data_IF_710449965946
#
_entry.id   IF_710449965946
#
_cell.length_a   1.000
_cell.length_b   1.000
_cell.length_c   1.000
_cell.angle_alpha   90.00
_cell.angle_beta   90.00
_cell.angle_gamma   90.00
#
_symmetry.space_group_name_H-M   'P 1'
#
loop_
_entity.id
_entity.type
_entity.pdbx_description
1 polymer ?
#
# COMPACT_ATOMS: atom_id res chain seq x y z
N UNK A 1 -23.46 18.72 -22.65
CA UNK A 1 -22.60 18.68 -22.28
C UNK A 1 -21.90 18.94 -22.12
N UNK A 2 -22.05 18.05 -21.66
CA UNK A 2 -21.18 18.18 -21.90
C UNK A 2 -20.68 17.95 -21.82
N UNK A 3 -20.62 18.32 -21.48
CA UNK A 3 -19.81 18.37 -20.58
C UNK A 3 -19.17 17.84 -20.01
N UNK A 4 -19.48 18.41 -19.52
CA UNK A 4 -18.60 17.30 -19.28
C UNK A 4 -18.07 16.77 -18.90
N UNK A 5 -18.01 16.57 -19.12
CA UNK A 5 -17.60 16.03 -19.02
C UNK A 5 -16.73 15.95 -18.81
N UNK A 6 -16.11 16.07 -18.77
CA UNK A 6 -15.32 16.24 -18.85
C UNK A 6 -14.65 16.09 -18.38
N UNK A 7 -14.47 16.30 -18.25
CA UNK A 7 -13.58 16.27 -17.58
C UNK A 7 -13.35 16.06 -17.03
N UNK A 8 -13.74 16.22 -16.59
CA UNK A 8 -12.97 15.42 -16.01
C UNK A 8 -12.40 14.80 -15.85
N UNK A 9 -12.39 14.49 -16.49
CA UNK A 9 -11.70 12.90 -15.78
C UNK A 9 -9.88 13.43 -16.44
N UNK A 10 -10.00 14.05 -16.32
CA UNK A 10 -8.89 14.51 -16.63
C UNK A 10 -8.22 14.68 -15.64
N UNK A 11 -8.40 15.42 -15.46
CA UNK A 11 -7.21 15.49 -15.31
C UNK A 11 -6.75 15.39 -14.03
N UNK A 12 -7.25 15.10 -13.76
CA UNK A 12 -6.35 14.77 -12.39
C UNK A 12 -6.32 13.75 -12.58
N UNK A 13 -6.29 12.67 -13.88
CA UNK A 13 -5.84 11.53 -14.15
C UNK A 13 -4.38 11.52 -14.02
N UNK A 14 -3.51 12.32 -14.49
CA UNK A 14 -2.13 12.35 -14.12
C UNK A 14 -1.56 12.14 -12.36
N UNK A 15 -2.02 12.98 -11.88
CA UNK A 15 -1.89 12.69 -10.63
C UNK A 15 -1.95 11.85 -9.91
N UNK A 16 -3.06 11.09 -9.89
CA UNK A 16 -3.49 9.57 -9.64
C UNK A 16 -2.65 8.79 -9.87
N UNK A 17 -2.06 8.76 -11.19
CA UNK A 17 -1.42 7.85 -11.67
C UNK A 17 0.07 7.87 -10.47
N UNK A 18 0.29 8.93 -10.17
CA UNK A 18 1.54 9.14 -9.05
C UNK A 18 0.94 8.57 -8.10
N UNK A 19 0.10 8.82 -7.56
CA UNK A 19 -0.44 8.07 -6.14
C UNK A 19 -1.07 6.85 -5.96
N UNK A 20 -1.14 5.79 -7.06
CA UNK A 20 -1.96 4.74 -7.31
C UNK A 20 -0.73 4.33 -6.80
N UNK A 21 0.36 4.30 -7.17
CA UNK A 21 1.51 3.25 -6.80
C UNK A 21 1.90 2.47 -5.67
N UNK A 22 1.22 2.92 -4.18
CA UNK A 22 1.41 2.65 -3.11
C UNK A 22 0.34 1.55 -2.56
N UNK A 23 1.00 0.84 -2.22
CA UNK A 23 0.39 -0.69 -1.38
C UNK A 23 0.58 -0.80 0.01
N UNK A 24 -0.25 -1.27 0.83
CA UNK A 24 0.24 -2.04 2.03
C UNK A 24 -0.44 -3.02 2.43
N UNK A 25 0.43 -4.19 2.49
CA UNK A 25 0.52 -5.44 2.73
C UNK A 25 0.73 -6.04 4.19
N UNK A 26 -0.80 -6.96 4.87
CA UNK A 26 -0.28 -7.65 5.63
C UNK A 26 -0.40 -8.82 5.33
N UNK A 27 0.83 -9.35 6.17
CA UNK A 27 1.26 -10.58 5.47
C UNK A 27 1.05 -12.30 6.73
N UNK A 28 0.26 -11.72 7.62
CA UNK A 28 -0.24 -12.05 8.37
C UNK A 28 -1.50 -12.94 8.47
N UNK A 29 -2.24 -13.78 9.18
CA UNK A 29 -2.53 -14.73 8.61
C UNK A 29 -3.99 -13.93 8.88
N UNK A 30 -5.28 -14.81 7.99
CA UNK A 30 -6.53 -14.49 8.13
C UNK A 30 -7.45 -14.08 9.18
N UNK A 31 -6.71 -14.53 10.30
CA UNK A 31 -7.48 -14.01 11.34
C UNK A 31 -6.76 -13.38 12.25
N UNK A 32 -5.38 -12.89 12.20
CA UNK A 32 -4.95 -12.13 12.76
C UNK A 32 -5.02 -10.84 11.97
N UNK A 33 -5.56 -10.95 11.01
CA UNK A 33 -6.06 -9.62 9.73
C UNK A 33 -7.38 -9.20 10.74
N UNK A 34 -8.34 -10.21 10.34
CA UNK A 34 -9.72 -9.99 10.84
C UNK A 34 -9.98 -9.15 12.33
N UNK A 35 -8.93 -9.84 13.07
CA UNK A 35 -8.91 -8.78 14.35
C UNK A 35 -8.63 -7.90 14.37
N UNK A 36 -7.54 -7.34 14.06
CA UNK A 36 -7.46 -5.88 13.64
C UNK A 36 -6.53 -5.91 12.38
N UNK A 37 -5.89 -4.89 11.83
CA UNK A 37 -5.09 -4.12 10.84
C UNK A 37 -5.34 -3.21 10.48
N UNK A 38 -4.03 -2.25 9.93
CA UNK A 38 -3.44 -1.22 9.74
C UNK A 38 -4.71 -0.80 8.57
N UNK A 39 -5.04 0.56 8.54
CA UNK A 39 -6.33 0.67 7.93
C UNK A 39 -5.52 0.82 6.15
N UNK A 40 -6.76 0.38 5.54
CA UNK A 40 -5.99 0.42 4.16
C UNK A 40 -5.00 -1.00 3.41
N UNK A 41 -5.16 -1.92 4.36
CA UNK A 41 -3.95 -2.86 4.40
C UNK A 41 -4.41 -3.54 3.44
N UNK A 42 -4.32 -4.70 2.58
CA UNK A 42 -4.71 -5.66 2.41
C UNK A 42 -3.71 -6.70 2.76
N UNK A 43 -4.68 -7.73 3.07
CA UNK A 43 -4.10 -9.28 3.49
C UNK A 43 -3.94 -10.50 2.78
N UNK A 44 -2.20 -10.53 2.74
CA UNK A 44 -1.44 -11.92 1.80
C UNK A 44 -1.07 -12.55 2.70
N UNK A 45 -1.30 -13.68 3.27
CA UNK A 45 -0.63 -14.70 4.18
C UNK A 45 0.66 -14.56 3.57
N UNK A 46 1.50 -14.68 4.19
CA UNK A 46 3.34 -14.98 3.65
C UNK A 46 3.19 -15.97 2.76
N UNK A 47 2.45 -16.53 3.03
CA UNK A 47 2.92 -17.88 2.06
C UNK A 47 2.41 -17.95 0.66
N UNK A 48 1.52 -16.89 0.89
CA UNK A 48 0.40 -16.95 -0.96
C UNK A 48 1.22 -15.50 -1.33
N UNK A 49 1.87 -14.96 -0.93
CA UNK A 49 2.42 -13.82 -1.93
C UNK A 49 3.14 -13.42 -3.03
N UNK A 50 4.07 -14.55 -3.31
CA UNK A 50 4.51 -15.13 -4.56
C UNK A 50 3.07 -15.33 -5.73
N UNK A 51 2.13 -16.14 -5.19
CA UNK A 51 0.59 -16.36 -6.26
C UNK A 51 0.03 -14.86 -5.95
N UNK A 52 0.01 -14.40 -4.82
CA UNK A 52 -1.02 -13.15 -5.60
C UNK A 52 -1.22 -12.03 -5.56
N UNK A 53 0.52 -11.59 -5.46
CA UNK A 53 0.98 -10.30 -5.52
C UNK A 53 0.42 -9.61 -6.92
N UNK A 54 0.24 -10.12 -8.03
CA UNK A 54 -0.10 -9.95 -9.28
C UNK A 54 -1.79 -9.44 -9.06
N UNK A 55 -2.40 -9.68 -8.18
CA UNK A 55 -3.98 -9.06 -8.04
C UNK A 55 -3.88 -7.57 -7.84
N UNK A 56 -2.99 -7.74 -6.70
CA UNK A 56 -2.73 -6.44 -6.59
C UNK A 56 -2.10 -5.18 -7.17
N UNK A 57 -0.88 -5.82 -7.62
CA UNK A 57 0.07 -4.91 -8.38
C UNK A 57 0.74 -5.71 -9.74
N UNK A 58 1.01 -4.97 -11.00
CA UNK A 58 1.67 -6.20 -11.35
C UNK A 58 3.20 -4.77 -11.71
N UNK A 59 2.49 -3.68 -11.49
CA UNK A 59 4.15 -2.84 -11.54
C UNK A 59 5.17 -2.94 -10.14
N UNK A 60 6.16 -3.68 -11.06
CA UNK A 60 7.22 -3.48 -10.16
C UNK A 60 7.89 -2.58 -10.02
N UNK A 61 7.57 -1.20 -10.11
CA UNK A 61 7.96 -0.32 -9.39
C UNK A 61 7.08 0.53 -8.18
N UNK A 62 6.29 -0.18 -8.22
CA UNK A 62 5.33 0.01 -7.06
C UNK A 62 5.57 0.38 -5.82
N UNK A 63 5.45 1.36 -5.07
CA UNK A 63 6.30 1.32 -3.60
C UNK A 63 5.37 -0.04 -2.82
N UNK A 64 5.85 -1.17 -2.48
CA UNK A 64 5.24 -1.58 -1.44
C UNK A 64 5.71 -2.02 -0.07
N UNK A 65 4.45 -1.85 0.69
CA UNK A 65 4.96 -1.81 2.14
C UNK A 65 4.49 -2.96 3.09
N UNK A 66 5.15 -4.06 3.59
CA UNK A 66 4.66 -5.07 4.31
C UNK A 66 4.95 -5.02 5.60
N UNK A 67 3.97 -5.56 6.38
CA UNK A 67 4.13 -5.98 7.70
C UNK A 67 3.49 -7.34 8.66
N UNK A 68 4.10 -7.57 9.59
CA UNK A 68 3.13 -8.73 10.06
C UNK A 68 3.35 -8.34 11.56
N UNK A 69 3.39 -9.61 12.35
CA UNK A 69 3.30 -9.23 13.91
C UNK A 69 5.12 -9.01 14.80
N UNK A 70 5.99 -9.39 13.98
CA UNK A 70 7.48 -9.10 14.45
C UNK A 70 8.64 -8.77 13.30
N UNK A 71 7.69 -8.69 12.30
CA UNK A 71 8.59 -8.27 10.94
C UNK A 71 9.37 -9.50 10.35
N UNK A 72 8.94 -10.61 11.31
CA UNK A 72 9.74 -11.92 10.98
C UNK A 72 9.39 -11.94 9.10
N UNK A 73 8.01 -12.57 9.31
CA UNK A 73 6.89 -12.99 8.17
C UNK A 73 7.17 -12.21 6.70
N UNK A 74 7.27 -10.38 7.50
CA UNK A 74 7.29 -9.23 6.36
C UNK A 74 8.56 -9.46 5.87
N UNK A 75 9.43 -9.52 6.67
CA UNK A 75 10.48 -10.10 5.76
C UNK A 75 10.85 -11.08 4.57
N UNK A 76 10.34 -12.39 5.24
CA UNK A 76 10.58 -13.57 3.74
C UNK A 76 9.79 -12.64 2.80
N UNK A 77 7.93 -12.00 2.69
CA UNK A 77 7.65 -11.02 1.89
C UNK A 77 8.15 -10.33 1.49
N UNK A 78 9.30 -9.54 1.88
CA UNK A 78 10.39 -8.50 0.76
C UNK A 78 11.26 -9.57 0.05
N UNK A 79 11.68 -10.57 0.44
CA UNK A 79 12.59 -11.79 -0.35
C UNK A 79 11.92 -11.91 -1.20
N UNK A 80 10.59 -12.60 -1.12
CA UNK A 80 9.68 -13.14 -1.98
C UNK A 80 9.64 -11.73 -3.11
N UNK A 81 9.37 -11.02 -2.81
CA UNK A 81 8.88 -9.87 -3.88
C UNK A 81 9.63 -9.53 -4.41
N UNK A 82 11.16 -8.97 -4.03
CA UNK A 82 12.61 -8.79 -4.62
C UNK A 82 12.84 -10.17 -5.47
N UNK A 83 12.68 -11.09 -5.25
CA UNK A 83 13.06 -11.92 -6.08
C UNK A 83 12.50 -11.84 -7.33
N UNK A 84 11.08 -11.85 -7.19
CA UNK A 84 9.75 -11.45 -8.46
C UNK A 84 10.15 -10.59 -9.38
N UNK A 85 11.01 -9.25 -8.85
CA UNK A 85 11.28 -8.01 -9.75
C UNK A 85 10.70 -7.25 -9.08
N UNK A 86 10.33 -7.29 -7.89
CA UNK A 86 9.60 -5.50 -7.53
C UNK A 86 10.90 -4.87 -6.80
N UNK A 87 11.10 -3.64 -6.93
CA UNK A 87 11.99 -2.70 -6.86
C UNK A 87 11.88 -2.04 -5.16
N UNK A 88 10.58 -1.61 -4.91
CA UNK A 88 10.31 -0.80 -3.32
C UNK A 88 9.78 -1.08 -3.13
N UNK A 89 10.36 -2.30 -1.84
CA UNK A 89 9.48 -2.75 -1.54
C UNK A 89 10.10 -2.76 -0.10
N UNK A 90 9.52 -2.22 0.86
CA UNK A 90 9.60 -1.80 2.42
C UNK A 90 9.11 -2.86 3.73
N UNK A 91 9.77 -3.32 4.40
CA UNK A 91 9.54 -4.40 5.96
C UNK A 91 9.24 -3.16 6.86
N UNK A 92 7.91 -2.72 6.78
CA UNK A 92 7.18 -2.13 8.29
C UNK A 92 7.78 -2.71 9.68
N UNK A 93 8.03 -3.97 9.80
CA UNK A 93 7.64 -4.43 10.83
C UNK A 93 6.80 -5.09 11.73
N UNK A 94 6.49 -4.42 12.59
CA UNK A 94 5.41 -4.43 13.58
C UNK A 94 3.48 -4.31 12.82
N UNK A 95 2.63 -4.70 13.59
CA UNK A 95 1.31 -3.99 13.11
C UNK A 95 1.12 -2.56 13.31
N UNK A 96 2.00 -2.15 14.68
CA UNK A 96 2.16 -0.78 15.36
C UNK A 96 3.14 -0.26 14.63
N UNK A 97 3.59 -0.63 13.85
CA UNK A 97 4.95 0.07 13.00
C UNK A 97 4.13 0.81 12.19
N UNK A 98 3.05 0.13 11.46
CA UNK A 98 2.23 -0.19 9.86
C UNK A 98 1.22 1.27 10.15
N UNK A 99 0.55 1.08 11.49
CA UNK A 99 -0.36 1.95 11.77
C UNK A 99 0.39 3.51 11.84
N UNK A 100 1.09 3.18 12.62
CA UNK A 100 2.52 4.92 12.85
C UNK A 100 2.70 5.13 11.47
N UNK A 101 2.86 4.02 10.57
CA UNK A 101 3.21 4.95 9.01
C UNK A 101 1.73 5.46 8.62
N UNK A 102 0.35 4.82 8.45
CA UNK A 102 -0.60 5.23 8.22
C UNK A 102 -1.30 6.17 8.65
N UNK A 103 -1.33 6.63 9.95
CA UNK A 103 -1.03 7.74 10.57
C UNK A 103 -0.42 8.88 10.00
N UNK A 104 1.03 8.67 10.14
CA UNK A 104 1.53 9.62 9.58
C UNK A 104 1.24 10.12 7.98
N UNK A 105 1.01 9.23 6.93
CA UNK A 105 0.56 9.79 5.68
C UNK A 105 -0.39 10.30 5.76
N UNK A 106 -1.75 9.65 6.40
CA UNK A 106 -2.90 10.56 6.50
C UNK A 106 -2.48 12.19 7.01
N UNK A 107 -1.87 12.32 7.82
CA UNK A 107 -1.29 13.70 8.16
C UNK A 107 -0.67 14.40 7.64
N UNK A 108 0.26 13.86 6.46
CA UNK A 108 0.88 14.39 5.51
C UNK A 108 -0.31 14.87 4.31
N UNK A 109 -1.24 14.08 4.24
CA UNK A 109 -2.28 14.12 2.83
C UNK A 109 -3.15 15.18 4.14
N UNK A 110 -3.31 15.30 4.89
CA UNK A 110 -4.28 16.23 5.16
C UNK A 110 -3.82 17.77 5.57
N UNK A 111 -2.17 17.89 5.43
CA UNK A 111 -2.02 19.06 5.69
C UNK A 111 -1.50 19.45 4.62
N UNK A 112 -1.30 18.66 3.13
CA UNK A 112 -0.86 19.05 2.09
C UNK A 112 -2.51 19.74 1.07
N UNK A 113 -3.46 18.51 2.11
CA UNK A 113 -5.10 19.56 1.57
C UNK A 113 -5.56 20.91 1.93
N UNK A 114 -5.39 21.04 3.04
CA UNK A 114 -5.11 22.37 3.76
C UNK A 114 -4.25 23.24 3.13
N UNK A 115 -3.16 22.54 3.04
CA UNK A 115 -2.58 24.07 2.38
C UNK A 115 -2.93 24.17 0.88
N UNK A 116 -3.14 23.33 0.16
CA UNK A 116 -4.21 24.02 -1.14
C UNK A 116 -5.68 24.39 -0.79
N UNK A 117 -5.68 24.38 -0.03
CA UNK A 117 -7.08 25.15 0.34
C UNK A 117 -7.11 26.59 0.24
N UNK A 118 -6.20 26.45 1.08
CA UNK A 118 -5.58 28.24 1.06
C UNK A 118 -5.11 28.88 0.26
#
# INVERSE_FOLDING_TARGET
>A
MLKKTLLAALFAAPVLGAWAETYLIDVRSPEEYAEVHADGAVNIPVEDVAAKISEVTADKDADIYVYCRSGRRAGVAQETLTGLGYTKVTNLGTLADAQAFVARTQAEETAADGQAAQ
#
